data_IF_670128568398
#
_entry.id   IF_670128568398
#
_cell.length_a   1.000
_cell.length_b   1.000
_cell.length_c   1.000
_cell.angle_alpha   90.00
_cell.angle_beta   90.00
_cell.angle_gamma   90.00
#
_symmetry.space_group_name_H-M   'P 1'
#
loop_
_entity.id
_entity.type
_entity.pdbx_description
1 polymer ?
#
# COMPACT_ATOMS: atom_id res chain seq x y z
N UNK A 1 2.41 19.55 67.42
CA UNK A 1 3.15 20.16 66.62
C UNK A 1 4.13 19.13 65.66
N UNK A 2 4.50 18.61 64.70
CA UNK A 2 5.65 17.90 64.30
C UNK A 2 6.75 19.03 63.68
N UNK A 3 7.89 18.29 64.17
CA UNK A 3 9.07 19.05 63.80
C UNK A 3 9.41 19.07 62.25
N UNK A 4 10.28 20.55 61.38
CA UNK A 4 10.53 20.35 60.33
C UNK A 4 11.08 18.87 59.88
N UNK A 5 12.17 17.95 60.73
CA UNK A 5 12.56 16.94 60.58
C UNK A 5 11.72 15.60 60.43
N UNK A 6 10.36 15.56 61.17
CA UNK A 6 9.19 14.96 61.22
C UNK A 6 9.36 14.73 59.74
N UNK A 7 8.64 16.16 59.35
CA UNK A 7 7.95 16.19 58.21
C UNK A 7 9.22 15.67 56.80
N UNK A 8 10.23 16.45 57.03
CA UNK A 8 10.81 15.42 55.76
C UNK A 8 11.05 13.59 55.57
N UNK A 9 11.19 13.06 56.76
CA UNK A 9 11.28 11.84 56.65
C UNK A 9 9.31 10.92 56.31
N UNK A 10 8.91 11.51 57.12
CA UNK A 10 7.72 11.36 56.26
C UNK A 10 7.17 11.46 54.98
N UNK A 11 7.76 12.95 54.05
CA UNK A 11 7.83 13.11 52.50
C UNK A 11 8.39 12.29 51.93
N UNK A 12 10.48 11.49 52.49
CA UNK A 12 10.83 10.58 52.25
C UNK A 12 10.04 9.21 52.48
N UNK A 13 9.37 8.53 53.10
CA UNK A 13 8.81 7.59 53.23
C UNK A 13 7.23 7.38 52.56
N UNK A 14 7.13 8.62 52.35
CA UNK A 14 5.70 8.48 51.50
C UNK A 14 6.25 8.27 49.61
N UNK A 15 7.62 9.17 49.46
CA UNK A 15 8.32 8.65 48.43
C UNK A 15 8.80 7.81 47.80
N UNK A 16 9.51 6.85 49.01
CA UNK A 16 9.82 5.43 48.82
C UNK A 16 8.68 4.41 48.81
N UNK A 17 7.75 4.44 48.78
CA UNK A 17 6.58 3.80 49.31
C UNK A 17 6.07 3.28 48.11
N UNK A 18 5.84 4.38 47.17
CA UNK A 18 5.15 4.38 46.16
C UNK A 18 5.87 3.22 44.92
N UNK A 19 4.66 2.45 44.91
CA UNK A 19 5.24 1.44 44.24
C UNK A 19 5.19 2.06 42.43
N UNK A 20 6.14 0.95 41.78
CA UNK A 20 6.58 1.63 40.49
C UNK A 20 5.24 1.33 39.79
N UNK A 21 4.31 2.56 39.28
CA UNK A 21 3.56 2.34 38.30
C UNK A 21 4.03 1.15 36.98
N UNK A 22 3.58 -0.32 37.36
CA UNK A 22 3.86 -1.01 35.85
C UNK A 22 3.01 -0.54 35.25
N UNK A 23 3.58 0.90 33.74
CA UNK A 23 2.99 0.83 33.19
C UNK A 23 2.05 -0.70 32.50
N UNK A 24 1.42 -1.20 32.54
CA UNK A 24 0.18 -2.37 31.45
C UNK A 24 0.41 -1.84 29.98
N UNK A 25 1.23 -2.29 29.81
CA UNK A 25 1.34 -2.11 27.95
C UNK A 25 0.19 -3.01 27.68
N UNK A 26 -0.17 -2.17 26.91
CA UNK A 26 -1.78 -2.90 26.80
C UNK A 26 -1.25 -3.99 25.26
N UNK A 27 -1.35 -5.11 25.87
CA UNK A 27 -0.85 -5.95 24.62
C UNK A 27 -2.53 -6.04 24.07
N UNK A 28 -2.96 -5.47 22.34
CA UNK A 28 -4.19 -5.54 21.67
C UNK A 28 -4.32 -7.03 21.92
N UNK A 29 -5.43 -7.52 22.48
CA UNK A 29 -5.89 -8.49 22.22
C UNK A 29 -7.77 -8.90 22.07
N UNK A 30 -7.84 -9.37 20.76
CA UNK A 30 -9.30 -9.63 19.75
C UNK A 30 -9.71 -11.01 20.23
N UNK A 31 -10.68 -11.39 21.02
CA UNK A 31 -11.34 -12.16 21.53
C UNK A 31 -10.58 -13.11 22.30
N UNK A 32 -9.42 -13.05 23.38
CA UNK A 32 -8.61 -13.38 24.39
C UNK A 32 -7.72 -14.16 23.45
N UNK A 33 -7.16 -13.62 22.96
CA UNK A 33 -5.85 -14.05 21.89
C UNK A 33 -4.64 -12.62 21.88
N UNK A 34 -3.39 -12.67 22.14
CA UNK A 34 -2.61 -11.44 21.80
C UNK A 34 -2.82 -11.60 20.10
N UNK A 35 -2.90 -10.14 19.42
CA UNK A 35 -2.82 -9.84 18.39
C UNK A 35 -1.61 -9.58 18.09
N UNK A 36 -0.87 -10.74 17.50
CA UNK A 36 0.48 -10.76 17.08
C UNK A 36 0.35 -9.33 15.69
N UNK A 37 0.86 -8.27 16.14
CA UNK A 37 0.99 -6.94 15.16
C UNK A 37 1.67 -7.51 14.19
N UNK A 38 2.08 -8.08 13.47
CA UNK A 38 3.13 -8.02 12.33
C UNK A 38 3.60 -6.52 11.12
N UNK A 39 4.68 -6.26 11.79
CA UNK A 39 4.73 -4.78 11.37
C UNK A 39 4.08 -5.02 10.00
N UNK A 40 3.26 -4.21 9.24
CA UNK A 40 3.15 -3.92 7.67
C UNK A 40 4.46 -3.87 6.96
N UNK A 41 4.44 -4.76 6.33
CA UNK A 41 5.70 -4.58 5.28
C UNK A 41 5.49 -3.61 4.71
N UNK A 42 6.14 -2.32 5.43
CA UNK A 42 5.96 -0.79 5.48
C UNK A 42 7.22 -0.40 4.60
N UNK A 43 7.69 -0.33 3.31
CA UNK A 43 8.83 0.36 2.74
C UNK A 43 8.24 1.43 2.04
N UNK A 44 6.39 1.40 2.13
CA UNK A 44 5.97 3.04 1.28
C UNK A 44 4.45 2.85 2.27
N UNK A 45 4.47 3.40 3.22
CA UNK A 45 3.35 3.42 3.73
C UNK A 45 2.11 4.58 3.03
N UNK A 46 2.79 5.57 2.48
CA UNK A 46 2.27 6.41 1.59
C UNK A 46 3.27 6.40 0.18
N UNK A 47 3.07 5.79 -1.13
CA UNK A 47 4.07 6.64 -2.10
C UNK A 47 4.00 7.73 -2.65
N UNK A 48 5.26 7.77 -2.48
CA UNK A 48 6.00 9.60 -3.35
C UNK A 48 5.03 9.72 -4.00
N UNK A 49 4.48 9.00 -5.03
CA UNK A 49 3.55 9.78 -6.26
C UNK A 49 2.40 10.38 -5.46
N UNK A 50 2.05 9.71 -4.28
CA UNK A 50 0.73 10.26 -4.34
C UNK A 50 0.71 11.69 -3.58
N UNK A 51 2.03 12.62 -3.26
CA UNK A 51 2.29 13.46 -2.76
C UNK A 51 2.70 14.22 -3.91
N UNK A 52 2.93 13.65 -5.13
CA UNK A 52 3.12 14.66 -6.13
C UNK A 52 1.89 14.78 -7.29
N UNK A 53 0.77 13.64 -6.86
CA UNK A 53 -0.31 13.86 -7.75
C UNK A 53 -1.01 14.69 -7.03
N UNK A 54 -1.10 15.00 -5.91
CA UNK A 54 -1.85 16.22 -5.07
C UNK A 54 -1.05 17.56 -5.32
N UNK A 55 0.54 17.90 -5.49
CA UNK A 55 0.63 18.99 -5.52
C UNK A 55 0.75 19.07 -7.84
N UNK A 56 0.43 18.00 -8.30
CA UNK A 56 0.78 18.50 -9.78
C UNK A 56 -0.44 19.45 -10.64
N UNK A 57 -1.83 19.78 -9.59
CA UNK A 57 -2.48 20.81 -10.27
C UNK A 57 -3.26 21.54 -8.67
N UNK A 58 -3.77 23.12 -9.10
CA UNK A 58 -4.65 23.28 -8.14
C UNK A 58 -6.03 23.13 -7.95
N UNK A 59 -6.69 24.00 -7.57
CA UNK A 59 -8.14 23.96 -7.34
C UNK A 59 -8.58 22.54 -7.04
N UNK A 60 -8.27 21.82 -5.71
CA UNK A 60 -8.49 20.51 -5.07
C UNK A 60 -8.83 19.19 -6.28
N UNK A 61 -9.10 19.44 -7.37
CA UNK A 61 -9.05 18.29 -8.27
C UNK A 61 -7.71 17.15 -8.13
N UNK A 62 -6.72 17.53 -8.10
CA UNK A 62 -5.30 16.97 -7.96
C UNK A 62 -5.54 16.10 -6.27
N UNK A 63 -6.05 16.89 -5.72
CA UNK A 63 -5.92 16.66 -4.22
C UNK A 63 -7.65 15.35 -4.01
N UNK A 64 -8.28 15.87 -4.82
CA UNK A 64 -9.09 14.34 -4.89
C UNK A 64 -8.60 13.31 -5.32
N UNK A 65 -7.97 13.44 -6.40
CA UNK A 65 -7.36 12.36 -7.50
C UNK A 65 -6.37 11.66 -6.41
N UNK A 66 -5.24 12.12 -5.71
CA UNK A 66 -4.63 11.89 -5.08
C UNK A 66 -5.32 11.10 -3.34
N UNK A 67 -6.36 11.49 -2.76
CA UNK A 67 -7.02 10.78 -2.11
C UNK A 67 -7.73 9.69 -2.69
N UNK A 68 -8.21 9.65 -3.90
CA UNK A 68 -8.61 8.26 -4.87
C UNK A 68 -7.78 7.38 -4.84
N UNK A 69 -6.24 7.79 -4.92
CA UNK A 69 -5.33 6.87 -5.49
C UNK A 69 -5.29 5.92 -4.22
N UNK A 70 -5.26 6.01 -3.49
CA UNK A 70 -4.90 4.49 -1.73
C UNK A 70 -5.86 3.90 -2.20
N UNK A 71 -7.44 3.68 -3.06
CA UNK A 71 -7.97 2.87 -2.65
C UNK A 71 -7.51 1.85 -3.70
N UNK A 72 -7.14 2.03 -5.17
CA UNK A 72 -6.93 0.86 -5.65
C UNK A 72 -5.53 0.25 -5.29
N UNK A 73 -4.79 0.77 -4.63
CA UNK A 73 -3.06 0.36 -4.19
C UNK A 73 -4.01 -0.54 -3.12
N UNK A 74 -4.75 -1.41 -2.41
CA UNK A 74 -5.28 -1.85 -1.39
C UNK A 74 -5.08 -3.46 -2.01
N UNK A 75 -4.60 -4.43 -1.39
CA UNK A 75 -4.67 -5.71 -1.85
C UNK A 75 -5.91 -6.31 -2.55
N UNK A 76 -7.38 -6.18 -1.58
CA UNK A 76 -8.94 -6.70 -1.78
C UNK A 76 -9.08 -5.69 -3.24
N UNK A 77 -8.96 -4.59 -3.74
CA UNK A 77 -8.81 -3.95 -4.65
C UNK A 77 -8.90 -5.29 -6.21
N UNK A 78 -10.25 -5.23 -7.12
CA UNK A 78 -9.39 -5.75 -8.33
C UNK A 78 -8.38 -5.35 -8.80
N UNK A 79 -7.68 -6.51 -9.89
CA UNK A 79 -6.90 -6.57 -10.94
C UNK A 79 -6.12 -5.28 -11.64
N UNK A 80 -7.67 -4.93 -12.06
CA UNK A 80 -7.36 -3.53 -12.96
C UNK A 80 -7.39 -2.37 -12.16
N UNK A 81 -7.99 -2.24 -11.06
CA UNK A 81 -7.94 -1.02 -10.71
C UNK A 81 -7.36 0.07 -10.53
N UNK A 82 -5.99 -0.14 -10.01
CA UNK A 82 -4.72 0.85 -10.53
C UNK A 82 -4.55 1.34 -11.44
N UNK A 83 -4.83 0.16 -12.67
CA UNK A 83 -4.41 1.00 -14.21
C UNK A 83 -5.87 1.81 -14.36
N UNK A 84 -7.06 1.65 -14.25
CA UNK A 84 -8.35 2.29 -14.68
C UNK A 84 -7.72 3.46 -13.91
N UNK A 85 -7.23 3.35 -12.70
CA UNK A 85 -7.21 4.66 -11.94
C UNK A 85 -5.76 5.58 -12.48
N UNK A 86 -5.14 5.06 -13.09
CA UNK A 86 -3.55 5.60 -13.71
C UNK A 86 -4.38 6.14 -14.86
N UNK A 87 -5.32 5.61 -15.84
CA UNK A 87 -5.59 6.33 -16.67
C UNK A 87 -6.69 7.18 -16.59
N UNK A 88 -7.51 7.39 -15.68
CA UNK A 88 -8.70 8.11 -14.88
C UNK A 88 -7.62 9.90 -14.56
N UNK A 89 -6.09 9.17 -14.22
CA UNK A 89 -5.31 10.81 -13.93
C UNK A 89 -5.35 11.30 -14.83
N UNK A 90 -4.97 10.21 -16.32
CA UNK A 90 -4.49 11.24 -17.16
C UNK A 90 -5.96 11.63 -18.37
N UNK A 91 -7.09 10.73 -17.86
CA UNK A 91 -8.28 11.42 -18.26
C UNK A 91 -8.83 13.16 -17.80
N UNK A 92 -8.43 13.60 -16.75
CA UNK A 92 -8.84 13.71 -15.64
C UNK A 92 -7.67 15.20 -16.14
N UNK A 93 -6.27 15.33 -16.40
CA UNK A 93 -5.47 16.10 -17.11
C UNK A 93 -5.85 16.73 -18.60
N UNK A 94 -6.17 15.79 -19.44
CA UNK A 94 -7.13 16.47 -20.50
C UNK A 94 -8.51 17.18 -20.45
N UNK A 95 -9.09 17.11 -19.19
CA UNK A 95 -10.28 17.80 -19.14
C UNK A 95 -9.31 19.47 -18.60
N UNK A 96 -8.36 19.38 -18.03
CA UNK A 96 -7.97 20.89 -17.56
C UNK A 96 -7.37 22.10 -18.71
N UNK A 97 -7.26 21.40 -20.13
CA UNK A 97 -6.91 22.13 -20.91
C UNK A 97 -5.76 23.05 -20.65
N UNK A 98 -4.25 22.56 -19.61
CA UNK A 98 -3.35 22.85 -19.55
C UNK A 98 -2.33 22.05 -19.81
N UNK A 99 -1.08 21.66 -21.17
CA UNK A 99 -0.55 21.42 -21.45
C UNK A 99 0.53 20.85 -20.82
N UNK A 100 1.11 21.52 -19.76
CA UNK A 100 2.08 21.69 -18.67
C UNK A 100 1.85 20.39 -17.53
N UNK A 101 0.71 20.92 -17.04
CA UNK A 101 -0.36 19.93 -16.32
C UNK A 101 -0.57 18.75 -16.29
N UNK A 102 -0.96 18.42 -17.89
CA UNK A 102 -1.20 17.31 -18.08
C UNK A 102 0.02 16.74 -18.49
N UNK A 103 1.25 17.03 -18.77
CA UNK A 103 1.99 16.36 -18.96
C UNK A 103 2.90 15.77 -17.76
N UNK A 104 2.92 16.67 -16.73
CA UNK A 104 2.90 16.23 -15.23
C UNK A 104 2.15 14.87 -15.04
N UNK A 105 0.93 15.43 -15.40
CA UNK A 105 0.10 13.91 -14.73
C UNK A 105 -0.08 12.76 -15.60
N UNK A 106 0.55 12.82 -16.56
CA UNK A 106 0.54 11.53 -17.59
C UNK A 106 2.38 10.80 -16.84
N UNK A 107 3.01 11.47 -16.61
CA UNK A 107 4.05 10.72 -15.84
C UNK A 107 3.78 10.73 -14.41
N UNK A 108 2.79 11.07 -13.86
CA UNK A 108 2.46 10.76 -12.13
C UNK A 108 1.88 9.32 -12.77
N UNK A 109 1.25 9.58 -13.87
CA UNK A 109 0.46 8.05 -13.61
C UNK A 109 1.08 6.56 -14.23
N UNK A 110 2.43 7.26 -15.17
CA UNK A 110 3.40 6.08 -15.07
C UNK A 110 3.78 5.75 -13.94
N UNK A 111 4.25 6.28 -12.98
CA UNK A 111 5.04 6.31 -11.97
C UNK A 111 3.85 5.61 -10.68
N UNK A 112 2.63 6.06 -11.11
CA UNK A 112 1.46 5.92 -10.08
C UNK A 112 1.45 4.27 -10.86
N UNK A 113 1.21 3.61 -11.91
CA UNK A 113 1.02 2.03 -12.29
C UNK A 113 1.80 1.61 -11.95
N UNK A 114 2.81 2.18 -11.64
CA UNK A 114 4.41 1.01 -11.17
C UNK A 114 4.61 1.02 -9.79
N UNK A 115 3.42 1.76 -9.35
CA UNK A 115 3.62 1.32 -7.47
C UNK A 115 3.03 0.32 -6.82
N UNK A 116 3.94 -0.58 -5.87
CA UNK A 116 3.31 -1.58 -5.52
C UNK A 116 1.98 -1.87 -4.75
N UNK A 117 1.35 -2.88 -5.12
CA UNK A 117 0.20 -2.46 -4.29
C UNK A 117 0.14 -3.56 -3.27
N UNK A 118 -0.40 -3.07 -1.77
CA UNK A 118 -0.02 -3.70 -0.31
C UNK A 118 -0.76 -4.46 0.08
N UNK A 119 -0.35 -5.91 -0.90
CA UNK A 119 -0.76 -7.04 -0.68
C UNK A 119 0.14 -7.82 0.22
N UNK A 120 -0.85 -8.22 1.56
CA UNK A 120 0.10 -9.16 2.50
C UNK A 120 0.34 -10.57 2.40
N UNK A 121 1.39 -10.89 3.40
CA UNK A 121 1.75 -11.80 3.21
C UNK A 121 0.43 -13.42 3.54
N UNK A 122 0.61 -14.40 3.33
CA UNK A 122 -0.37 -15.46 4.14
C UNK A 122 -0.21 -15.36 5.19
N UNK A 123 -0.74 -15.45 6.27
CA UNK A 123 -0.57 -16.02 8.00
C UNK A 123 -1.54 -17.02 7.80
N UNK A 124 -1.94 -17.59 7.27
CA UNK A 124 -2.22 -19.04 7.48
C UNK A 124 -1.13 -20.19 7.25
N UNK A 125 -0.03 -19.76 6.93
CA UNK A 125 1.33 -20.78 6.62
C UNK A 125 2.62 -19.88 8.09
N UNK A 126 3.15 -21.07 8.16
CA UNK A 126 3.88 -21.16 9.82
C UNK A 126 5.33 -21.61 9.22
N UNK A 127 6.41 -20.55 8.51
CA UNK A 127 6.12 -19.26 7.97
C UNK A 127 5.63 -18.59 7.35
N UNK A 128 5.08 -17.38 7.46
CA UNK A 128 3.84 -17.04 6.68
C UNK A 128 5.20 -16.52 5.37
N UNK A 129 3.55 -16.63 4.23
CA UNK A 129 4.13 -16.78 2.88
C UNK A 129 4.27 -15.42 2.21
N UNK A 130 5.43 -14.56 1.73
CA UNK A 130 4.99 -13.81 0.96
C UNK A 130 4.43 -13.78 -0.54
N UNK A 131 3.26 -12.55 -0.84
CA UNK A 131 2.41 -12.67 -1.53
C UNK A 131 2.59 -11.46 -2.84
N UNK A 132 2.60 -11.89 -3.91
CA UNK A 132 2.39 -10.41 -5.38
C UNK A 132 1.31 -10.36 -5.40
N UNK A 133 0.93 -9.13 -5.95
CA UNK A 133 -0.55 -8.77 -6.46
C UNK A 133 -0.53 -9.22 -7.81
N UNK A 134 -1.89 -9.89 -8.51
CA UNK A 134 -2.34 -10.32 -9.65
C UNK A 134 -2.39 -9.05 -10.59
N UNK A 135 -1.68 -9.40 -11.60
CA UNK A 135 -1.65 -8.44 -12.73
C UNK A 135 -3.01 -8.17 -13.47
N UNK A 136 -3.78 -7.18 -14.52
CA UNK A 136 -4.73 -6.71 -15.10
C UNK A 136 -4.23 -7.39 -16.27
N UNK A 137 -5.35 -8.16 -16.77
CA UNK A 137 -5.31 -8.82 -17.82
C UNK A 137 -6.02 -8.07 -19.40
N UNK A 138 -5.85 -6.50 -18.99
CA UNK A 138 -6.77 -5.58 -20.00
C UNK A 138 -5.68 -4.43 -20.48
N UNK A 139 -5.86 -4.50 -21.90
CA UNK A 139 -5.00 -3.16 -22.33
C UNK A 139 -5.41 -1.88 -21.36
N UNK A 140 -4.65 -1.09 -21.28
CA UNK A 140 -4.99 -0.18 -20.45
C UNK A 140 -5.81 1.66 -22.00
N UNK A 141 -6.38 2.33 -21.46
CA UNK A 141 -7.47 3.39 -22.20
C UNK A 141 -5.92 4.20 -22.81
N UNK A 142 -5.05 4.39 -22.26
CA UNK A 142 -4.07 5.21 -22.62
C UNK A 142 -2.93 4.80 -23.13
N UNK A 143 -2.41 4.95 -23.94
CA UNK A 143 -0.95 4.21 -25.00
C UNK A 143 0.25 4.56 -24.02
N UNK A 144 0.38 5.87 -23.05
CA UNK A 144 1.65 6.16 -22.47
C UNK A 144 1.68 4.87 -21.11
N UNK A 145 0.65 4.04 -21.10
CA UNK A 145 0.50 3.20 -20.00
C UNK A 145 0.90 1.51 -20.74
N UNK A 146 1.07 1.55 -21.49
CA UNK A 146 1.36 0.22 -22.73
C UNK A 146 2.70 -0.64 -21.94
N UNK A 147 2.41 -1.74 -22.03
CA UNK A 147 3.70 -2.28 -20.98
C UNK A 147 3.96 -2.01 -19.62
N UNK A 148 3.22 -1.31 -18.92
CA UNK A 148 3.24 -0.68 -17.70
C UNK A 148 2.77 -1.39 -16.72
N UNK A 149 3.46 -2.65 -15.35
CA UNK A 149 2.79 -3.31 -14.33
C UNK A 149 3.35 -2.76 -13.40
N UNK A 150 2.80 -2.98 -12.36
CA UNK A 150 2.45 -2.63 -11.21
C UNK A 150 4.01 -3.33 -10.62
N UNK A 151 4.78 -2.89 -9.98
CA UNK A 151 5.58 -3.53 -8.97
C UNK A 151 5.31 -4.26 -8.23
N UNK A 152 6.00 -5.50 -7.79
CA UNK A 152 5.59 -6.77 -6.81
C UNK A 152 7.01 -6.27 -6.01
N UNK A 153 7.07 -6.79 -4.89
CA UNK A 153 8.42 -6.73 -4.41
C UNK A 153 9.43 -7.82 -4.49
N UNK A 154 10.36 -7.47 -5.07
CA UNK A 154 11.50 -8.33 -5.11
C UNK A 154 11.77 -9.50 -4.24
N UNK A 155 11.50 -9.48 -2.88
CA UNK A 155 11.59 -10.18 -2.34
C UNK A 155 10.66 -11.19 -1.99
N UNK A 156 9.74 -11.13 -2.86
CA UNK A 156 8.54 -11.89 -2.86
C UNK A 156 8.92 -13.34 -3.78
N UNK A 157 8.42 -14.46 -3.50
CA UNK A 157 8.30 -15.90 -4.73
C UNK A 157 7.34 -15.89 -5.69
N UNK A 158 6.76 -17.02 -5.41
CA UNK A 158 5.81 -17.18 -6.80
C UNK A 158 4.80 -17.30 -6.64
N UNK A 159 4.13 -16.99 -5.21
CA UNK A 159 3.02 -16.56 -5.21
C UNK A 159 2.12 -15.64 -5.06
N UNK A 160 0.81 -15.30 -5.59
CA UNK A 160 -0.48 -14.01 -5.79
C UNK A 160 -1.32 -14.25 -5.15
N UNK A 161 -2.05 -13.11 -4.58
CA UNK A 161 -2.64 -12.87 -3.93
C UNK A 161 -4.12 -12.71 -5.00
N UNK A 162 -5.05 -12.94 -5.07
CA UNK A 162 -6.37 -13.02 -6.04
C UNK A 162 -7.47 -12.26 -5.53
N UNK A 163 -7.30 -11.29 -5.59
CA UNK A 163 -8.76 -10.40 -5.09
C UNK A 163 -10.11 -10.74 -5.24
N UNK A 164 -10.08 -11.40 -6.17
CA UNK A 164 -11.75 -12.28 -6.93
C UNK A 164 -12.09 -13.30 -5.61
N UNK A 165 -11.00 -13.98 -5.75
CA UNK A 165 -11.07 -15.39 -5.22
C UNK A 165 -10.94 -15.62 -3.69
N UNK A 166 -10.14 -14.15 -2.87
CA UNK A 166 -9.08 -14.08 -1.99
C UNK A 166 -8.38 -14.91 -1.36
N UNK A 167 -7.85 -16.00 -2.36
CA UNK A 167 -6.75 -17.03 -1.95
C UNK A 167 -5.40 -16.65 -2.41
N UNK A 168 -4.49 -17.45 -2.05
CA UNK A 168 -3.28 -17.67 -2.53
C UNK A 168 -3.24 -18.31 -3.81
N UNK A 169 -2.47 -18.31 -5.04
CA UNK A 169 -2.59 -19.01 -6.29
C UNK A 169 -1.11 -18.98 -6.59
N UNK A 170 -1.03 -19.86 -7.35
CA UNK A 170 0.62 -20.05 -7.82
C UNK A 170 0.65 -19.68 -9.55
N UNK A 171 2.36 -18.85 -9.58
CA UNK A 171 2.29 -18.42 -10.85
C UNK A 171 1.76 -19.31 -11.33
N UNK A 172 1.71 -19.03 -13.00
CA UNK A 172 1.18 -19.87 -14.19
C UNK A 172 0.04 -20.30 -14.19
N UNK A 173 -0.62 -20.74 -12.83
CA UNK A 173 -2.16 -21.15 -12.36
C UNK A 173 -2.95 -20.32 -13.03
N UNK A 174 -3.05 -19.04 -13.19
CA UNK A 174 -4.23 -18.15 -13.92
C UNK A 174 -3.78 -17.04 -15.10
N UNK A 175 -3.94 -16.62 -15.63
CA UNK A 175 -3.45 -15.59 -16.66
C UNK A 175 -2.97 -14.22 -16.06
N UNK A 176 -3.39 -13.70 -15.06
CA UNK A 176 -3.25 -12.77 -14.09
C UNK A 176 -2.37 -13.31 -13.26
N UNK A 177 -1.60 -14.22 -13.12
CA UNK A 177 -0.25 -14.24 -12.62
C UNK A 177 1.17 -13.89 -13.39
N UNK A 178 1.05 -13.81 -14.95
CA UNK A 178 1.83 -13.25 -15.25
C UNK A 178 1.28 -11.74 -15.90
N UNK A 179 2.41 -10.68 -16.42
CA UNK A 179 1.71 -9.63 -17.14
C UNK A 179 1.60 -9.93 -18.26
N UNK A 180 0.53 -8.87 -18.12
CA UNK A 180 -0.13 -8.82 -19.59
C UNK A 180 0.38 -8.59 -20.86
N UNK A 181 0.50 -9.40 -22.08
CA UNK A 181 1.44 -9.71 -22.83
C UNK A 181 0.97 -8.66 -24.43
N UNK A 182 -0.09 -7.80 -23.75
CA UNK A 182 -0.66 -7.35 -25.18
C UNK A 182 -1.52 -7.43 -25.88
N UNK A 183 -2.34 -7.15 -26.71
CA UNK A 183 -2.65 -8.08 -28.38
C UNK A 183 -1.06 -8.21 -28.83
N UNK A 184 -0.24 -9.26 -29.33
CA UNK A 184 0.64 -9.43 -29.41
C UNK A 184 1.00 -8.49 -30.82
N UNK A 185 1.59 -7.54 -31.18
CA UNK A 185 2.41 -7.28 -32.03
C UNK A 185 3.82 -7.43 -31.82
N UNK A 186 4.62 -8.44 -32.00
CA UNK A 186 6.05 -9.02 -31.82
C UNK A 186 6.48 -9.79 -31.49
N UNK A 187 6.30 -10.94 -32.26
CA UNK A 187 7.40 -11.95 -32.05
C UNK A 187 8.41 -12.97 -30.51
N UNK A 188 7.74 -13.88 -30.03
CA UNK A 188 8.69 -14.93 -29.18
C UNK A 188 10.16 -14.67 -29.27
N UNK A 189 11.04 -14.04 -28.07
CA UNK A 189 11.66 -14.26 -27.92
C UNK A 189 11.96 -13.45 -26.06
N UNK A 190 12.23 -14.21 -24.96
CA UNK A 190 12.77 -15.38 -24.71
C UNK A 190 11.94 -15.37 -23.65
N UNK A 191 12.18 -17.12 -22.87
CA UNK A 191 11.61 -17.12 -21.32
C UNK A 191 12.81 -16.63 -20.31
#
# INVERSE_FOLDING_TARGET
MLSPFQFAFLALALISASEPVLGRERWLERGGRAIQLNPRRFGQDHPAVLDKLRAACGGGVCAKLAGGAVTPLLAAQGECTQQDFADHIIDTGLTLNDTTTLASLVEIAKEYRQTEKNTPPDFSTNPSTPRNSVFCQTAPKHAELNGLVQAQDPANGNVFFDPATKKSVQRGAQANTIPFAGPFNGTLLDL
#
